data_IF_923854424986
#
_entry.id   IF_923854424986
#
_cell.length_a   1.000
_cell.length_b   1.000
_cell.length_c   1.000
_cell.angle_alpha   90.00
_cell.angle_beta   90.00
_cell.angle_gamma   90.00
#
_symmetry.space_group_name_H-M   'P 1'
#
loop_
_entity.id
_entity.type
_entity.pdbx_description
1 polymer ?
#
# COMPACT_ATOMS: atom_id res chain seq x y z
N UNK A 1 -17.79 23.94 8.65
CA UNK A 1 -17.21 23.91 7.40
C UNK A 1 -15.32 23.20 7.61
N UNK A 2 -14.77 23.49 8.78
CA UNK A 2 -13.63 22.32 8.32
C UNK A 2 -13.25 21.30 8.71
N UNK A 3 -14.24 21.44 10.03
CA UNK A 3 -14.62 19.67 10.48
C UNK A 3 -15.11 18.84 9.36
N UNK A 4 -15.94 18.77 8.18
CA UNK A 4 -16.50 18.52 7.28
C UNK A 4 -15.30 18.26 6.55
N UNK A 5 -14.35 19.17 5.79
CA UNK A 5 -13.39 19.14 4.96
C UNK A 5 -12.63 18.34 5.12
N UNK A 6 -12.05 17.94 6.98
CA UNK A 6 -11.29 17.28 7.24
C UNK A 6 -12.01 16.09 7.39
N UNK A 7 -13.07 16.00 7.76
CA UNK A 7 -13.48 14.13 7.75
C UNK A 7 -13.76 13.66 6.19
N UNK A 8 -13.89 14.68 5.20
CA UNK A 8 -14.03 14.46 3.84
C UNK A 8 -12.23 14.08 3.47
N UNK A 9 -10.96 14.52 3.98
CA UNK A 9 -9.67 14.32 3.54
C UNK A 9 -9.98 12.81 4.26
N UNK A 10 -9.93 12.73 5.62
CA UNK A 10 -9.71 11.19 5.93
C UNK A 10 -10.50 10.44 5.47
N UNK A 11 -11.76 10.44 5.01
CA UNK A 11 -12.43 9.67 4.17
C UNK A 11 -11.85 8.99 3.00
N UNK A 12 -11.31 9.93 2.14
CA UNK A 12 -10.76 10.05 0.54
C UNK A 12 -9.39 8.94 0.76
N UNK A 13 -8.35 9.61 2.40
CA UNK A 13 -7.16 8.98 2.11
C UNK A 13 -7.66 7.69 2.49
N UNK A 14 -8.95 7.10 3.35
CA UNK A 14 -9.03 5.62 3.71
C UNK A 14 -9.34 5.05 3.15
N UNK A 15 -10.12 5.85 1.73
CA UNK A 15 -10.71 4.66 0.58
C UNK A 15 -9.50 4.88 -0.21
N UNK A 16 -8.53 5.45 -0.25
CA UNK A 16 -7.38 5.50 -1.59
C UNK A 16 -6.53 4.52 -0.49
N UNK A 17 -6.16 4.49 0.71
CA UNK A 17 -5.31 3.43 1.24
C UNK A 17 -5.61 1.94 1.07
N UNK A 18 -7.50 2.12 1.11
CA UNK A 18 -8.07 0.47 1.15
C UNK A 18 -7.71 0.49 -0.48
N UNK A 19 -8.15 0.82 -1.41
CA UNK A 19 -7.84 1.03 -2.93
C UNK A 19 -6.92 0.68 -2.97
N UNK A 20 -5.92 0.82 -2.90
CA UNK A 20 -4.33 0.65 -2.59
C UNK A 20 -4.10 -0.53 -2.35
N UNK A 21 -4.53 -1.49 -0.91
CA UNK A 21 -4.35 -2.41 -0.47
C UNK A 21 -4.68 -3.83 -0.77
N UNK A 22 -6.44 -3.32 -1.65
CA UNK A 22 -7.17 -3.69 -2.52
C UNK A 22 -6.34 -4.56 -3.71
N UNK A 23 -5.56 -3.56 -4.44
CA UNK A 23 -5.27 -3.29 -5.38
C UNK A 23 -4.13 -4.10 -5.63
N UNK A 24 -3.01 -3.79 -4.82
CA UNK A 24 -2.00 -4.47 -4.54
C UNK A 24 -2.50 -6.26 -4.46
N UNK A 25 -3.39 -6.74 -3.63
CA UNK A 25 -3.55 -7.80 -2.94
C UNK A 25 -3.88 -8.86 -4.24
N UNK A 26 -4.84 -7.59 -4.98
CA UNK A 26 -5.31 -8.49 -6.20
C UNK A 26 -3.95 -8.93 -7.12
N UNK A 27 -3.38 -8.20 -7.26
CA UNK A 27 -2.21 -8.17 -8.13
C UNK A 27 -1.17 -9.29 -7.87
N UNK A 28 -1.22 -9.33 -6.23
CA UNK A 28 -0.37 -10.47 -5.52
C UNK A 28 -1.05 -12.00 -6.09
N UNK A 29 -2.35 -11.89 -5.45
CA UNK A 29 -3.00 -12.98 -5.91
C UNK A 29 -3.47 -13.41 -7.77
N UNK A 30 -2.92 -12.61 -8.10
CA UNK A 30 -3.15 -12.93 -9.70
C UNK A 30 -1.74 -13.25 -10.18
N UNK A 31 -0.78 -12.87 -9.66
CA UNK A 31 0.43 -13.36 -10.16
C UNK A 31 0.83 -14.41 -9.62
N UNK A 32 0.31 -15.22 -8.47
CA UNK A 32 0.57 -16.50 -7.41
C UNK A 32 -0.40 -17.51 -8.43
N UNK A 33 -1.86 -16.92 -9.02
CA UNK A 33 -3.06 -17.86 -9.57
C UNK A 33 -1.97 -18.27 -11.50
N UNK A 34 -1.09 -17.38 -11.95
CA UNK A 34 -0.48 -17.31 -12.91
C UNK A 34 0.73 -17.79 -13.06
N UNK A 35 1.49 -18.00 -12.09
CA UNK A 35 2.62 -18.03 -11.39
C UNK A 35 2.98 -19.58 -12.64
N UNK A 36 2.31 -20.14 -13.09
CA UNK A 36 1.93 -21.60 -14.04
C UNK A 36 2.75 -21.30 -15.33
N UNK A 37 1.76 -20.39 -15.44
CA UNK A 37 1.42 -19.49 -16.89
C UNK A 37 2.62 -18.32 -17.06
N UNK A 38 3.62 -17.79 -16.27
CA UNK A 38 4.53 -17.25 -16.28
C UNK A 38 6.09 -17.75 -16.74
N UNK A 39 5.70 -18.85 -15.73
CA UNK A 39 6.73 -19.82 -15.63
C UNK A 39 7.19 -20.31 -17.05
N UNK A 40 6.06 -20.62 -17.65
CA UNK A 40 5.50 -21.54 -18.82
C UNK A 40 6.26 -20.68 -19.96
N UNK A 41 5.64 -19.45 -20.07
CA UNK A 41 6.20 -18.50 -20.45
C UNK A 41 7.74 -18.43 -20.96
N UNK A 42 8.20 -18.07 -19.52
CA UNK A 42 9.42 -18.32 -19.45
C UNK A 42 10.46 -19.55 -20.15
N UNK A 43 9.67 -21.05 -19.68
CA UNK A 43 10.25 -21.58 -20.64
C UNK A 43 10.11 -22.03 -21.79
N UNK A 44 8.86 -21.59 -22.01
CA UNK A 44 8.54 -21.07 -23.45
C UNK A 44 9.60 -19.86 -24.40
N UNK A 45 10.36 -19.06 -23.48
CA UNK A 45 11.57 -18.09 -23.65
C UNK A 45 12.63 -19.16 -24.04
N UNK A 46 12.65 -20.12 -23.06
CA UNK A 46 13.69 -20.95 -23.23
C UNK A 46 13.79 -22.01 -24.47
N UNK A 47 12.58 -21.93 -24.88
CA UNK A 47 12.08 -22.85 -26.19
C UNK A 47 12.18 -21.51 -27.32
N UNK A 48 12.02 -20.49 -27.11
CA UNK A 48 12.31 -19.45 -28.45
C UNK A 48 13.82 -19.37 -28.55
N UNK A 49 13.98 -20.57 -29.48
CA UNK A 49 15.26 -20.31 -30.06
C UNK A 49 15.68 -19.05 -30.47
N UNK A 50 16.59 -18.23 -30.29
CA UNK A 50 17.05 -16.86 -31.14
C UNK A 50 16.22 -16.73 -32.63
N UNK A 51 15.69 -16.43 -32.64
CA UNK A 51 14.96 -16.35 -34.17
C UNK A 51 16.17 -15.79 -35.14
N UNK A 52 15.64 -17.02 -36.41
CA UNK A 52 16.97 -16.85 -37.13
C UNK A 52 17.64 -15.28 -38.11
N UNK A 53 16.25 -14.67 -37.68
CA UNK A 53 16.95 -13.43 -38.02
C UNK A 53 17.90 -12.19 -37.21
N UNK A 54 17.63 -12.71 -35.61
CA UNK A 54 18.13 -12.10 -34.39
C UNK A 54 20.09 -12.75 -34.34
N UNK A 55 20.05 -14.39 -34.93
CA UNK A 55 21.11 -15.11 -34.51
C UNK A 55 22.55 -14.01 -34.65
N UNK A 56 22.12 -13.64 -36.21
CA UNK A 56 23.43 -13.02 -36.32
C UNK A 56 24.08 -11.45 -35.50
N UNK A 57 22.90 -11.05 -34.96
CA UNK A 57 22.84 -9.94 -34.23
C UNK A 57 23.28 -9.57 -33.24
N UNK A 58 22.91 -11.03 -32.47
CA UNK A 58 23.64 -11.49 -30.75
C UNK A 58 24.99 -11.93 -30.86
N UNK A 59 25.67 -11.41 -30.05
CA UNK A 59 26.98 -11.86 -29.85
C UNK A 59 26.65 -13.18 -28.69
N UNK A 60 27.97 -14.43 -28.76
CA UNK A 60 27.29 -15.30 -27.85
C UNK A 60 27.25 -15.29 -26.42
N UNK A 61 28.20 -14.32 -26.30
CA UNK A 61 28.66 -14.17 -24.88
C UNK A 61 27.09 -13.75 -24.03
N UNK A 62 26.49 -13.22 -24.78
CA UNK A 62 24.98 -11.83 -24.47
C UNK A 62 24.01 -13.05 -23.95
N UNK A 63 23.94 -14.18 -25.04
CA UNK A 63 23.10 -15.53 -24.45
C UNK A 63 23.92 -16.48 -23.62
N UNK A 64 24.87 -16.38 -23.50
CA UNK A 64 25.56 -16.85 -21.82
C UNK A 64 25.27 -16.01 -20.91
N UNK A 65 25.90 -14.96 -20.70
CA UNK A 65 25.54 -14.33 -20.08
C UNK A 65 23.95 -14.39 -19.61
N UNK A 66 23.29 -13.61 -19.84
CA UNK A 66 21.59 -14.00 -19.66
C UNK A 66 21.04 -15.67 -19.04
N UNK A 67 22.19 -16.78 -19.96
CA UNK A 67 21.38 -17.82 -19.37
C UNK A 67 22.19 -17.91 -18.14
N UNK A 68 23.32 -18.04 -17.90
CA UNK A 68 24.24 -17.86 -16.82
C UNK A 68 23.48 -16.94 -15.29
N UNK A 69 22.39 -15.61 -16.25
CA UNK A 69 21.91 -14.99 -14.91
C UNK A 69 20.54 -15.68 -14.47
N UNK A 70 20.03 -16.31 -15.85
CA UNK A 70 18.71 -16.82 -15.56
C UNK A 70 18.96 -18.21 -14.73
N UNK A 71 19.96 -19.10 -14.95
CA UNK A 71 20.22 -20.21 -14.08
C UNK A 71 20.83 -19.47 -12.80
N UNK A 72 21.18 -17.91 -12.73
CA UNK A 72 21.27 -18.07 -11.02
C UNK A 72 20.01 -17.72 -10.60
N UNK A 73 19.35 -16.92 -11.30
CA UNK A 73 17.65 -17.11 -10.49
C UNK A 73 16.65 -18.53 -10.50
N UNK A 74 17.39 -19.54 -11.17
CA UNK A 74 16.80 -21.05 -10.86
C UNK A 74 16.24 -21.14 -9.28
N UNK A 75 17.60 -20.90 -8.24
CA UNK A 75 17.13 -21.14 -6.99
C UNK A 75 16.26 -20.69 -6.24
N UNK A 76 15.77 -18.97 -6.67
CA UNK A 76 15.24 -18.10 -6.44
C UNK A 76 13.61 -18.21 -6.50
N UNK A 77 13.45 -18.66 -7.88
CA UNK A 77 12.10 -19.41 -8.58
C UNK A 77 11.78 -20.56 -7.77
N UNK A 78 12.73 -21.39 -7.66
CA UNK A 78 12.59 -22.34 -6.86
C UNK A 78 12.04 -22.15 -5.27
N UNK A 79 12.71 -21.42 -4.66
CA UNK A 79 12.59 -21.04 -3.55
C UNK A 79 11.20 -20.05 -3.17
N UNK A 80 11.08 -19.65 -4.12
CA UNK A 80 9.86 -18.64 -4.39
C UNK A 80 8.43 -19.34 -4.87
N UNK A 81 8.50 -20.18 -5.32
CA UNK A 81 7.56 -21.88 -5.37
C UNK A 81 6.98 -22.37 -4.57
N UNK A 82 7.99 -22.73 -3.81
CA UNK A 82 7.66 -23.98 -2.91
C UNK A 82 7.30 -22.68 -1.56
N UNK A 83 7.81 -21.56 -1.65
CA UNK A 83 6.40 -20.14 -0.63
C UNK A 83 5.27 -20.49 -1.21
N UNK A 84 5.24 -20.65 -2.07
CA UNK A 84 3.56 -20.19 -2.71
C UNK A 84 2.20 -20.76 -2.08
N UNK A 85 3.05 -22.05 -1.55
CA UNK A 85 1.28 -22.57 -0.74
C UNK A 85 1.40 -21.96 0.65
N UNK A 86 2.29 -21.61 1.02
CA UNK A 86 1.85 -20.62 2.54
C UNK A 86 1.52 -19.19 1.95
N UNK A 87 2.31 -18.64 0.93
CA UNK A 87 1.59 -17.60 0.59
C UNK A 87 -0.01 -17.68 0.50
N UNK A 88 -0.20 -18.48 -0.46
CA UNK A 88 -1.74 -18.39 -0.83
C UNK A 88 -2.75 -18.86 -0.03
N UNK A 89 -2.57 -18.93 1.52
CA UNK A 89 -3.11 -18.93 2.72
C UNK A 89 -2.74 -17.28 3.82
N UNK A 90 -1.54 -17.26 3.40
CA UNK A 90 -1.19 -15.99 4.41
C UNK A 90 -1.43 -14.55 3.67
N UNK A 91 -1.42 -14.64 2.58
CA UNK A 91 -1.61 -13.20 1.53
C UNK A 91 -2.70 -12.77 2.30
N UNK A 92 -4.06 -13.22 2.14
CA UNK A 92 -5.28 -12.35 2.67
C UNK A 92 -5.28 -12.09 4.07
N UNK A 93 -4.49 -12.68 4.95
CA UNK A 93 -4.10 -12.49 6.32
C UNK A 93 -3.13 -11.11 6.42
N UNK A 94 -1.81 -10.99 5.95
CA UNK A 94 -1.03 -10.37 5.84
C UNK A 94 -1.91 -8.83 5.31
N UNK A 95 -2.68 -8.94 3.76
CA UNK A 95 -3.47 -8.00 4.09
C UNK A 95 -4.46 -7.65 3.99
N UNK A 96 -5.30 -8.39 5.40
CA UNK A 96 -6.44 -8.07 6.26
C UNK A 96 -5.11 -6.88 7.83
N UNK A 97 -4.11 -7.49 7.99
CA UNK A 97 -3.26 -6.93 9.17
C UNK A 97 -2.61 -5.55 8.74
N UNK A 98 -2.14 -5.27 7.43
CA UNK A 98 -1.71 -4.47 6.76
C UNK A 98 -2.92 -3.45 6.12
N UNK A 99 -3.93 -3.69 5.88
CA UNK A 99 -5.35 -2.88 5.79
C UNK A 99 -5.53 -2.17 7.25
N UNK A 100 -5.37 -3.36 8.31
CA UNK A 100 -6.15 -3.18 9.62
C UNK A 100 -5.19 -1.73 10.42
N UNK A 101 -3.59 -1.81 10.31
CA UNK A 101 -2.93 -0.98 10.73
C UNK A 101 -2.72 0.69 10.50
N UNK A 102 -2.95 0.20 8.79
CA UNK A 102 -3.33 1.46 8.06
C UNK A 102 -4.91 1.87 8.30
N UNK A 103 -5.44 1.40 8.49
CA UNK A 103 -7.39 2.40 8.59
C UNK A 103 -7.13 2.41 10.03
N UNK A 104 -6.11 1.94 10.92
CA UNK A 104 -6.50 2.54 12.52
C UNK A 104 -5.59 3.67 12.52
N UNK A 105 -4.20 3.69 12.07
CA UNK A 105 -3.34 4.81 12.06
C UNK A 105 -4.05 6.03 11.67
N UNK A 106 -4.81 5.81 10.26
CA UNK A 106 -5.08 6.89 9.57
C UNK A 106 -6.33 7.82 10.79
N UNK A 107 -7.19 6.73 11.44
CA UNK A 107 -8.59 7.31 12.29
C UNK A 107 -7.98 7.93 13.30
N UNK A 108 -6.74 7.30 13.74
CA UNK A 108 -6.21 7.84 15.08
C UNK A 108 -5.61 9.45 14.84
N UNK A 109 -5.09 9.56 13.51
CA UNK A 109 -4.21 10.57 13.05
C UNK A 109 -5.75 11.75 12.47
N UNK A 110 -6.77 11.40 12.44
CA UNK A 110 -8.15 11.64 12.42
C UNK A 110 -8.39 12.62 13.75
N UNK A 111 -8.63 11.64 14.36
CA UNK A 111 -9.12 11.89 16.38
C UNK A 111 -8.35 13.01 16.23
N UNK A 112 -6.65 12.64 16.53
CA UNK A 112 -5.54 13.55 17.24
C UNK A 112 -5.48 14.63 16.40
N UNK A 113 -5.87 15.20 15.11
CA UNK A 113 -6.09 16.52 14.54
C UNK A 113 -7.62 17.29 14.93
N UNK A 114 -8.76 16.63 14.60
CA UNK A 114 -9.84 16.70 15.75
C UNK A 114 -9.45 17.42 17.25
N UNK A 115 -8.77 16.85 17.70
CA UNK A 115 -8.96 17.08 18.90
C UNK A 115 -7.71 18.45 19.14
N UNK A 116 -7.46 18.53 18.52
CA UNK A 116 -6.17 19.35 18.24
C UNK A 116 -7.08 21.20 18.21
N UNK A 117 -8.00 20.55 17.25
CA UNK A 117 -8.52 22.18 16.65
C UNK A 117 -9.34 22.10 17.68
N UNK A 118 -10.21 21.47 18.37
CA UNK A 118 -11.37 21.06 19.62
C UNK A 118 -10.44 22.22 20.77
N UNK A 119 -8.97 21.76 21.13
CA UNK A 119 -8.45 22.23 22.19
C UNK A 119 -8.03 23.47 21.89
N UNK A 120 -7.64 23.90 20.85
CA UNK A 120 -7.21 25.21 20.36
C UNK A 120 -8.18 26.16 19.85
N UNK A 121 -9.68 26.35 20.10
CA UNK A 121 -10.92 26.79 20.09
C UNK A 121 -11.50 27.02 21.34
N UNK A 122 -11.20 25.95 22.57
CA UNK A 122 -11.07 26.73 24.13
C UNK A 122 -10.07 27.59 24.22
N UNK A 123 -8.88 27.41 23.89
CA UNK A 123 -8.04 28.32 23.92
C UNK A 123 -8.11 29.90 23.80
N UNK A 124 -8.92 29.77 22.71
CA UNK A 124 -9.35 31.34 21.73
C UNK A 124 -10.37 31.85 22.20
N UNK A 125 -11.51 31.05 22.99
CA UNK A 125 -12.79 31.33 23.64
C UNK A 125 -12.89 32.14 25.08
N UNK A 126 -11.78 31.51 25.99
CA UNK A 126 -11.78 31.54 27.44
C UNK A 126 -11.40 33.27 27.75
N UNK A 127 -11.71 34.44 26.46
CA UNK A 127 -11.40 35.68 26.88
C UNK A 127 -12.47 36.59 27.15
N UNK A 128 -13.68 36.45 27.11
CA UNK A 128 -14.76 37.09 27.33
C UNK A 128 -15.95 36.78 28.52
N UNK A 129 -15.45 36.64 29.58
CA UNK A 129 -16.64 35.80 30.64
C UNK A 129 -16.51 36.24 31.94
N UNK A 130 -15.82 37.65 32.41
CA UNK A 130 -15.33 38.30 33.82
C UNK A 130 -16.87 38.87 34.08
N UNK A 131 -18.07 38.29 34.57
CA UNK A 131 -18.85 39.31 35.39
C UNK A 131 -18.22 41.01 36.06
N UNK A 132 -18.88 41.61 35.86
CA UNK A 132 -18.66 42.98 36.38
C UNK A 132 -20.11 43.87 36.11
N UNK A 133 -20.84 43.07 36.71
CA UNK A 133 -21.98 44.61 37.16
C UNK A 133 -22.15 44.59 38.80
N UNK A 134 -21.77 45.52 38.96
CA UNK A 134 -22.46 46.38 40.23
C UNK A 134 -23.77 46.88 40.10
N UNK A 135 -24.56 46.08 41.05
CA UNK A 135 -25.82 46.93 41.69
C UNK A 135 -24.99 47.83 42.60
N UNK A 136 -25.29 48.95 42.59
CA UNK A 136 -24.95 49.95 43.36
C UNK A 136 -25.98 50.97 43.68
N UNK A 137 -27.24 51.01 44.14
CA UNK A 137 -28.48 51.42 44.75
C UNK A 137 -27.46 52.24 46.03
N UNK A 138 -27.38 53.87 45.62
CA UNK A 138 -27.39 54.47 46.91
C UNK A 138 -28.12 55.57 46.72
N UNK A 139 -29.16 56.16 47.28
CA UNK A 139 -29.47 57.50 48.01
C UNK A 139 -29.31 58.32 47.33
#
# INVERSE_FOLDING_TARGET
MFYVLSWFAIASLLALWSLATWALHAVAVWSVSNVGALSGAAEGVGSIALPDWLAPWVPTELVQGVTQMAAGLGPLVDSLLQAVPFLAGGLTVVAWVVWAIGGVLLLVLGAALHLLIALWRRRGGGGSGSSAGPSLATR
#
